data_IF_236511110722
#
_entry.id   IF_236511110722
#
_cell.length_a   1.000
_cell.length_b   1.000
_cell.length_c   1.000
_cell.angle_alpha   90.00
_cell.angle_beta   90.00
_cell.angle_gamma   90.00
#
_symmetry.space_group_name_H-M   'P 1'
#
loop_
_entity.id
_entity.type
_entity.pdbx_description
1 polymer ?
#
# COMPACT_ATOMS: atom_id res chain seq x y z
N UNK A 1 5.63 7.54 -15.74
CA UNK A 1 3.83 6.82 -15.72
C UNK A 1 3.49 7.11 -17.02
N UNK A 2 3.72 8.09 -18.16
CA UNK A 2 2.89 8.30 -18.90
C UNK A 2 2.61 7.64 -20.42
N UNK A 3 3.28 6.44 -20.34
CA UNK A 3 2.89 5.11 -21.18
C UNK A 3 2.25 4.23 -20.51
N UNK A 4 2.47 4.26 -19.07
CA UNK A 4 1.71 3.26 -18.31
C UNK A 4 0.24 3.31 -18.29
N UNK A 5 -0.26 4.79 -17.60
CA UNK A 5 -1.86 5.04 -17.57
C UNK A 5 -2.56 4.67 -19.07
N UNK A 6 -3.26 4.19 -18.87
CA UNK A 6 -4.58 3.67 -19.73
C UNK A 6 -4.25 1.96 -20.95
N UNK A 7 -2.96 1.30 -20.29
CA UNK A 7 -2.31 0.33 -20.82
C UNK A 7 -2.09 -0.68 -19.68
N UNK A 8 -1.95 0.03 -18.35
CA UNK A 8 -1.68 -0.91 -17.24
C UNK A 8 -2.67 -0.80 -16.07
N UNK A 9 -3.03 -1.94 -15.75
CA UNK A 9 -3.87 -2.07 -14.14
C UNK A 9 -2.92 -1.41 -13.13
N UNK A 10 -2.83 -0.70 -12.34
CA UNK A 10 -2.27 0.26 -11.46
C UNK A 10 -3.00 -0.28 -10.06
N UNK A 11 -1.94 -1.00 -8.98
CA UNK A 11 -2.52 -1.46 -7.80
C UNK A 11 -1.25 -0.70 -7.11
N UNK A 12 -2.24 -0.08 -5.89
CA UNK A 12 -1.77 0.48 -4.58
C UNK A 12 -1.61 -0.13 -3.15
N UNK A 13 -0.72 -0.92 -2.82
CA UNK A 13 -0.57 -1.40 -1.40
C UNK A 13 0.28 -0.57 -0.89
N UNK A 14 -0.72 -0.49 0.79
CA UNK A 14 -0.18 -0.07 1.75
C UNK A 14 0.26 -0.83 2.93
N UNK A 15 0.83 -1.01 3.49
CA UNK A 15 1.26 -2.21 4.67
C UNK A 15 1.09 -1.44 5.64
N UNK A 16 -0.09 -0.98 6.64
CA UNK A 16 -0.13 -0.30 7.10
C UNK A 16 0.79 -0.52 8.82
N UNK A 17 1.31 0.47 8.68
CA UNK A 17 2.19 0.53 10.52
C UNK A 17 3.77 -0.43 10.11
N UNK A 18 3.93 -0.71 8.62
CA UNK A 18 5.17 -1.56 8.37
C UNK A 18 6.57 -0.68 8.56
N UNK A 19 7.44 -1.39 9.66
CA UNK A 19 9.05 -0.33 9.90
C UNK A 19 9.64 -1.14 8.36
N UNK A 20 10.66 0.06 7.88
CA UNK A 20 11.45 0.22 7.18
C UNK A 20 12.82 -1.08 7.35
N UNK A 21 12.83 -1.24 8.91
CA UNK A 21 13.98 -2.42 9.43
C UNK A 21 13.31 -3.51 9.39
N UNK A 22 12.16 -3.83 9.30
CA UNK A 22 11.76 -5.64 9.65
C UNK A 22 11.71 -5.94 8.32
N UNK A 23 11.01 -4.66 7.54
CA UNK A 23 10.96 -5.20 5.95
C UNK A 23 11.68 -5.53 5.02
N UNK A 24 13.20 -4.55 5.42
CA UNK A 24 14.51 -4.75 4.95
C UNK A 24 15.12 -6.10 5.24
N UNK A 25 15.16 -5.88 6.41
CA UNK A 25 15.75 -7.55 7.72
C UNK A 25 14.63 -8.90 6.88
N UNK A 26 14.15 -8.41 6.81
CA UNK A 26 12.76 -10.39 6.39
C UNK A 26 13.48 -10.47 4.85
N UNK A 27 13.53 -9.41 4.06
CA UNK A 27 14.03 -9.21 2.29
C UNK A 27 15.31 -10.15 2.61
N UNK A 28 16.03 -9.56 3.23
CA UNK A 28 17.52 -10.03 3.13
C UNK A 28 17.82 -11.31 3.82
N UNK A 29 16.46 -12.00 4.87
CA UNK A 29 16.93 -13.05 5.37
C UNK A 29 16.26 -14.63 4.68
N UNK A 30 15.70 -13.69 3.10
CA UNK A 30 14.77 -15.05 2.30
C UNK A 30 13.62 -15.19 2.93
N UNK A 31 13.10 -14.47 3.93
CA UNK A 31 11.75 -14.68 4.79
C UNK A 31 10.50 -14.13 3.99
N UNK A 32 10.51 -13.77 3.50
CA UNK A 32 9.25 -12.91 2.23
C UNK A 32 9.77 -12.98 0.28
N UNK A 33 9.82 -14.31 0.46
CA UNK A 33 10.08 -14.83 -1.13
C UNK A 33 9.32 -14.19 -2.00
N UNK A 34 7.93 -14.02 -1.94
CA UNK A 34 6.74 -14.01 -2.55
C UNK A 34 7.06 -12.28 -2.95
N UNK A 35 7.73 -11.20 -2.05
CA UNK A 35 7.52 -10.11 -2.48
C UNK A 35 9.13 -9.89 -2.69
N UNK A 36 10.14 -10.53 -2.42
CA UNK A 36 11.60 -10.68 -2.97
C UNK A 36 11.25 -10.87 -4.58
N UNK A 37 10.60 -11.83 -4.66
CA UNK A 37 10.48 -11.64 -6.79
C UNK A 37 9.71 -10.53 -7.23
N UNK A 38 9.38 -9.48 -6.55
CA UNK A 38 8.86 -8.46 -7.15
C UNK A 38 10.04 -6.87 -7.08
N UNK A 39 10.60 -7.22 -5.98
CA UNK A 39 11.54 -6.10 -5.39
C UNK A 39 12.76 -5.97 -6.77
N UNK A 40 13.46 -4.97 -6.92
CA UNK A 40 14.87 -4.80 -7.23
C UNK A 40 15.78 -5.91 -6.14
N UNK A 41 17.05 -6.22 -6.84
CA UNK A 41 18.19 -6.84 -6.20
C UNK A 41 18.78 -5.91 -4.77
N UNK A 42 18.05 -4.69 -4.76
CA UNK A 42 18.56 -4.08 -3.33
C UNK A 42 17.76 -4.41 -2.46
N UNK A 43 16.23 -4.72 -2.65
CA UNK A 43 15.15 -4.85 -1.99
C UNK A 43 14.47 -3.74 -1.54
N UNK A 44 14.36 -3.69 -0.57
CA UNK A 44 13.25 -2.03 -0.17
C UNK A 44 13.96 -0.75 -0.35
N UNK A 45 13.39 0.16 -0.63
CA UNK A 45 13.84 1.54 -0.67
C UNK A 45 13.40 2.20 0.46
N UNK A 46 14.61 2.85 1.11
CA UNK A 46 14.27 3.24 2.05
C UNK A 46 13.75 5.36 2.26
N UNK A 47 12.47 5.43 2.46
CA UNK A 47 12.16 6.38 2.08
C UNK A 47 11.19 6.77 3.36
N UNK A 48 10.84 8.55 3.22
CA UNK A 48 9.87 9.28 4.36
C UNK A 48 8.60 9.25 4.43
N UNK A 49 7.76 8.64 4.89
CA UNK A 49 6.48 9.24 4.83
C UNK A 49 6.25 10.16 4.78
N UNK A 50 5.17 11.14 4.63
CA UNK A 50 4.93 12.54 4.42
C UNK A 50 3.94 13.06 5.97
N UNK A 51 3.60 11.45 6.60
CA UNK A 51 3.32 11.42 7.79
C UNK A 51 3.01 10.37 9.24
N UNK A 52 2.89 10.66 9.78
CA UNK A 52 3.21 9.29 11.16
C UNK A 52 1.87 8.58 11.61
N UNK A 53 1.08 8.45 10.63
CA UNK A 53 -0.56 8.03 11.10
C UNK A 53 -1.20 7.85 9.94
N UNK A 54 -2.02 6.93 9.48
CA UNK A 54 -2.78 6.36 8.15
C UNK A 54 -3.75 7.41 8.11
N UNK A 55 -4.50 8.45 8.27
CA UNK A 55 -5.51 9.51 8.00
C UNK A 55 -4.57 10.53 6.86
N UNK A 56 -3.62 11.17 7.90
CA UNK A 56 -2.77 12.21 7.17
C UNK A 56 -2.09 11.55 5.78
N UNK A 57 -1.24 10.79 6.41
CA UNK A 57 -0.56 9.78 5.44
C UNK A 57 -1.45 9.26 3.71
N UNK A 58 -2.45 8.95 4.02
CA UNK A 58 -3.18 8.78 2.81
C UNK A 58 -3.67 9.72 1.73
N UNK A 59 -4.26 11.09 3.17
CA UNK A 59 -4.29 11.99 2.24
C UNK A 59 -2.93 12.76 1.07
N UNK A 60 -2.29 12.67 1.75
CA UNK A 60 -1.26 12.91 0.77
C UNK A 60 -0.74 12.01 -0.20
N UNK A 61 -0.74 10.68 0.32
CA UNK A 61 -1.11 9.59 -0.96
C UNK A 61 -1.35 9.89 -1.92
N UNK A 62 -2.78 9.88 -1.57
CA UNK A 62 -4.21 9.92 -2.40
C UNK A 62 -3.47 11.77 -3.39
N UNK A 63 -3.24 12.63 -3.13
CA UNK A 63 -2.73 13.52 -3.87
C UNK A 63 -1.47 13.49 -4.14
N UNK A 64 -0.78 12.29 -4.55
CA UNK A 64 0.19 12.15 -5.26
C UNK A 64 1.33 12.16 -4.59
N UNK A 65 1.67 12.64 -3.36
CA UNK A 65 2.98 13.04 -2.56
C UNK A 65 3.10 11.14 -1.46
N UNK A 66 3.70 10.64 -2.52
CA UNK A 66 4.24 9.54 -1.76
C UNK A 66 5.23 9.39 -1.14
N UNK A 67 5.64 8.34 -0.43
CA UNK A 67 7.12 8.37 0.54
C UNK A 67 8.61 8.76 -0.46
N UNK A 68 9.08 9.37 0.32
CA UNK A 68 9.85 9.94 -0.26
C UNK A 68 11.37 10.19 0.14
N UNK A 69 12.44 9.71 -0.86
CA UNK A 69 13.69 9.17 -0.76
C UNK A 69 14.28 9.52 0.72
N UNK A 70 15.12 8.70 1.47
CA UNK A 70 16.34 10.06 2.34
C UNK A 70 16.67 10.40 2.04
N UNK A 71 17.24 10.86 1.32
CA UNK A 71 18.31 11.53 0.27
C UNK A 71 17.77 12.87 -0.31
N UNK A 72 18.70 14.12 0.19
CA UNK A 72 18.41 15.31 -0.22
C UNK A 72 18.19 15.07 -1.65
N UNK A 73 17.07 16.39 -2.18
CA UNK A 73 17.42 16.78 -3.88
C UNK A 73 15.53 16.67 -3.90
N UNK A 74 15.02 17.30 -5.39
CA UNK A 74 14.26 17.23 -5.55
C UNK A 74 13.87 15.59 -6.30
N UNK A 75 12.72 15.25 -5.98
CA UNK A 75 12.22 13.50 -6.12
C UNK A 75 11.04 13.82 -7.11
N UNK A 76 11.18 13.25 -8.82
CA UNK A 76 10.17 13.32 -9.26
C UNK A 76 8.99 12.32 -8.74
N UNK A 77 7.78 12.42 -9.38
CA UNK A 77 7.03 11.71 -8.58
C UNK A 77 6.19 11.19 -9.53
N UNK A 78 5.45 9.97 -9.52
CA UNK A 78 5.23 8.92 -10.50
C UNK A 78 3.61 9.61 -10.97
N UNK A 79 2.97 10.30 -10.15
CA UNK A 79 1.80 10.41 -10.46
C UNK A 79 1.55 12.25 -9.71
N UNK A 80 1.21 13.15 -10.31
CA UNK A 80 0.64 14.32 -9.68
C UNK A 80 -0.41 14.67 -9.90
N UNK A 81 -1.18 15.49 -9.59
CA UNK A 81 -2.38 16.49 -9.35
C UNK A 81 -2.35 17.84 -10.04
N UNK A 82 -2.80 18.23 -10.43
CA UNK A 82 -2.29 19.62 -11.27
C UNK A 82 -2.73 20.75 -10.53
N UNK A 83 -1.11 21.30 -9.80
CA UNK A 83 -1.37 22.13 -9.12
C UNK A 83 -0.60 23.30 -8.65
N UNK A 84 -0.37 24.50 -8.76
CA UNK A 84 0.34 25.71 -9.03
C UNK A 84 2.02 25.27 -7.80
N UNK A 85 3.14 25.71 -8.54
CA UNK A 85 3.78 25.17 -7.56
C UNK A 85 4.73 24.38 -7.43
N UNK A 86 4.83 23.08 -8.03
CA UNK A 86 4.70 21.86 -8.03
C UNK A 86 5.94 22.04 -8.15
N UNK A 87 6.94 21.62 -7.71
CA UNK A 87 8.85 21.65 -8.58
C UNK A 87 9.23 20.42 -7.97
N UNK A 88 8.40 19.12 -8.03
CA UNK A 88 8.66 17.54 -8.26
C UNK A 88 7.48 17.17 -9.49
N UNK A 89 7.30 17.82 -10.39
CA UNK A 89 6.46 17.23 -11.83
C UNK A 89 7.81 17.35 -12.35
N UNK A 90 7.98 15.91 -13.10
CA UNK A 90 9.18 16.01 -14.24
C UNK A 90 7.93 15.70 -15.44
N UNK A 91 8.75 15.63 -16.69
CA UNK A 91 8.36 14.62 -17.97
C UNK A 91 7.58 13.86 -18.26
N UNK A 92 8.12 12.79 -17.28
CA UNK A 92 7.85 11.15 -16.72
C UNK A 92 6.40 10.98 -15.92
N UNK A 93 6.18 11.87 -15.10
CA UNK A 93 5.29 12.25 -14.49
C UNK A 93 3.48 12.08 -14.93
N UNK A 94 2.90 11.60 -14.50
CA UNK A 94 1.16 11.46 -15.02
C UNK A 94 0.45 12.39 -14.38
N UNK A 95 0.91 13.60 -15.17
CA UNK A 95 -0.15 14.92 -14.23
C UNK A 95 -1.77 14.07 -14.55
N UNK A 96 -2.76 14.28 -13.71
CA UNK A 96 -3.77 13.86 -13.54
C UNK A 96 -4.88 15.34 -13.20
N UNK A 97 -6.08 15.22 -13.45
CA UNK A 97 -7.17 16.38 -12.93
C UNK A 97 -7.86 16.02 -12.20
N UNK A 98 -8.74 16.69 -11.44
CA UNK A 98 -8.99 16.24 -10.24
C UNK A 98 -8.88 16.65 -8.50
N UNK A 99 -9.32 15.85 -7.63
CA UNK A 99 -8.80 16.41 -6.54
C UNK A 99 -7.94 15.81 -5.50
N UNK A 100 -8.11 14.18 -6.45
CA UNK A 100 -7.38 12.89 -5.81
C UNK A 100 -7.02 12.20 -6.80
N UNK A 101 -5.72 10.95 -6.36
CA UNK A 101 -5.26 10.34 -7.78
C UNK A 101 -6.57 9.24 -8.07
N UNK A 102 -7.27 8.84 -7.11
CA UNK A 102 -8.42 7.83 -7.93
C UNK A 102 -9.53 8.68 -8.45
N UNK A 103 -9.52 9.87 -8.21
CA UNK A 103 -10.62 10.31 -9.28
C UNK A 103 -10.40 10.99 -10.35
N UNK A 104 -8.79 11.44 -10.71
CA UNK A 104 -8.19 11.79 -11.50
C UNK A 104 -7.80 10.23 -13.03
N UNK A 105 -7.63 9.42 -12.12
CA UNK A 105 -7.82 7.60 -12.86
C UNK A 105 -9.05 7.56 -13.23
N UNK A 106 -10.26 8.12 -12.26
CA UNK A 106 -11.68 7.38 -12.86
C UNK A 106 -12.20 8.58 -14.60
N UNK A 107 -11.06 9.59 -14.20
CA UNK A 107 -11.58 10.64 -15.79
C UNK A 107 -10.60 9.83 -16.85
N UNK A 108 -9.80 9.29 -16.67
CA UNK A 108 -9.14 8.39 -17.58
C UNK A 108 -9.39 6.82 -17.63
N UNK A 109 -10.46 6.93 -17.59
CA UNK A 109 -11.70 5.39 -17.73
C UNK A 109 -11.00 4.24 -17.13
N UNK A 110 -10.51 4.56 -15.83
CA UNK A 110 -9.96 3.74 -14.74
C UNK A 110 -11.24 3.17 -14.08
N UNK A 111 -11.16 1.34 -13.39
CA UNK A 111 -12.45 1.31 -12.60
C UNK A 111 -12.03 1.33 -10.81
N UNK A 112 -12.44 2.59 -10.12
CA UNK A 112 -11.25 2.74 -9.48
C UNK A 112 -12.07 2.10 -7.75
N UNK A 113 -11.06 1.39 -6.94
CA UNK A 113 -11.12 0.61 -6.10
C UNK A 113 -10.79 0.31 -4.49
N UNK A 114 -11.23 0.46 -3.65
CA UNK A 114 -10.63 0.54 -2.39
C UNK A 114 -10.92 -0.58 -1.51
N UNK A 115 -9.83 -1.50 -1.06
CA UNK A 115 -10.22 -2.42 0.12
C UNK A 115 -9.82 -1.98 1.45
N UNK A 116 -10.50 -1.62 1.96
CA UNK A 116 -9.55 -0.93 3.59
C UNK A 116 -9.82 -2.26 4.58
N UNK A 117 -8.64 -1.77 5.22
CA UNK A 117 -7.67 -2.59 6.19
C UNK A 117 -8.21 -2.08 8.12
N UNK A 118 -8.21 -0.49 7.79
CA UNK A 118 -8.06 -0.17 9.46
C UNK A 118 -9.51 1.02 9.54
N UNK A 119 -9.58 1.31 10.70
CA UNK A 119 -10.81 1.98 11.03
C UNK A 119 -10.90 3.56 10.43
N UNK A 120 -9.74 4.08 9.45
CA UNK A 120 -10.02 5.26 8.73
C UNK A 120 -10.66 4.27 6.57
N UNK A 121 -10.43 3.70 6.89
CA UNK A 121 -11.29 2.94 5.77
C UNK A 121 -12.25 1.65 5.97
N UNK A 122 -12.83 2.19 7.37
CA UNK A 122 -14.26 1.33 8.22
C UNK A 122 -15.62 1.34 7.36
N UNK A 123 -15.73 2.83 7.09
CA UNK A 123 -17.05 3.16 6.26
C UNK A 123 -17.71 3.19 7.33
N UNK A 124 -18.18 2.75 8.58
CA UNK A 124 -18.68 2.76 9.82
C UNK A 124 -19.19 4.19 10.40
N UNK A 125 -18.57 5.26 9.96
CA UNK A 125 -18.87 6.64 10.26
C UNK A 125 -18.09 7.32 9.80
N UNK A 126 -18.76 8.52 9.38
CA UNK A 126 -18.51 9.84 8.89
C UNK A 126 -16.79 9.75 8.31
N UNK A 127 -16.25 10.23 9.44
CA UNK A 127 -14.67 9.65 9.24
C UNK A 127 -14.26 8.61 8.68
N UNK A 128 -14.15 7.56 9.01
CA UNK A 128 -14.11 6.44 8.20
C UNK A 128 -14.70 6.33 6.41
N UNK A 129 -15.76 7.20 5.94
CA UNK A 129 -16.04 7.33 4.83
C UNK A 129 -15.39 8.41 4.07
N UNK A 130 -14.22 9.33 4.57
CA UNK A 130 -13.53 10.28 4.18
C UNK A 130 -12.70 9.38 2.87
N UNK A 131 -11.78 8.57 2.94
CA UNK A 131 -10.72 8.15 2.12
C UNK A 131 -11.10 7.33 1.06
N UNK A 132 -12.31 6.04 1.63
CA UNK A 132 -13.21 5.49 0.65
C UNK A 132 -13.86 6.37 -0.32
N UNK A 133 -14.26 7.35 0.36
CA UNK A 133 -15.38 8.66 -0.55
C UNK A 133 -14.16 9.19 -1.87
N UNK A 134 -13.00 8.70 -1.84
CA UNK A 134 -12.53 9.10 -3.34
C UNK A 134 -12.44 8.28 -4.62
N UNK A 135 -13.25 6.41 -4.11
CA UNK A 135 -13.25 5.47 -5.46
C UNK A 135 -14.64 5.62 -5.24
N UNK A 136 -14.55 4.93 -7.33
CA UNK A 136 -15.80 4.48 -7.43
C UNK A 136 -16.45 3.26 -6.48
N UNK A 137 -15.65 2.36 -6.28
CA UNK A 137 -15.89 1.20 -5.17
C UNK A 137 -15.31 1.02 -4.25
N UNK A 138 -16.08 1.08 -2.99
CA UNK A 138 -15.03 0.84 -1.75
C UNK A 138 -15.61 -0.16 -0.90
N UNK A 139 -14.78 -0.87 -0.56
CA UNK A 139 -15.23 -2.74 0.60
C UNK A 139 -14.48 -2.28 1.75
N UNK A 140 -15.42 -2.94 2.75
CA UNK A 140 -15.15 -2.72 4.14
C UNK A 140 -15.96 -4.29 5.04
N UNK A 141 -15.63 -4.78 5.63
CA UNK A 141 -16.03 -5.76 6.16
C UNK A 141 -15.15 -6.06 7.51
N UNK A 142 -15.65 -6.96 8.86
CA UNK A 142 -15.11 -7.09 10.04
C UNK A 142 -13.67 -8.00 9.49
N UNK A 143 -13.84 -8.94 8.87
CA UNK A 143 -13.32 -10.02 8.28
C UNK A 143 -11.72 -9.59 7.27
N UNK A 144 -12.14 -7.92 7.17
CA UNK A 144 -10.92 -7.01 6.55
C UNK A 144 -10.31 -6.35 7.02
N UNK A 145 -10.05 -6.70 8.51
CA UNK A 145 -9.97 -5.34 9.92
C UNK A 145 -9.27 -6.45 10.87
N UNK A 146 -8.58 -5.67 11.44
CA UNK A 146 -7.02 -5.39 12.08
C UNK A 146 -7.36 -6.78 13.26
N UNK A 147 -8.54 -6.70 13.65
CA UNK A 147 -9.37 -8.10 14.56
C UNK A 147 -9.56 -9.81 14.19
N UNK A 148 -9.14 -9.52 12.74
CA UNK A 148 -9.27 -11.11 11.83
C UNK A 148 -7.57 -11.17 11.78
N UNK A 149 -7.44 -12.37 12.33
CA UNK A 149 -6.38 -12.57 11.72
C UNK A 149 -5.80 -13.54 10.15
N UNK A 150 -7.05 -13.66 9.82
CA UNK A 150 -6.97 -13.59 7.75
C UNK A 150 -7.26 -13.07 7.45
N UNK A 151 -7.32 -11.49 8.09
CA UNK A 151 -7.77 -10.55 7.23
C UNK A 151 -7.22 -10.47 5.59
N UNK A 152 -5.72 -10.47 5.34
CA UNK A 152 -4.98 -10.23 4.37
C UNK A 152 -5.63 -11.27 3.45
N UNK A 153 -5.80 -12.80 3.71
CA UNK A 153 -6.83 -13.48 3.06
C UNK A 153 -7.94 -13.23 2.03
N UNK A 154 -8.86 -12.74 3.04
CA UNK A 154 -9.87 -12.01 3.00
C UNK A 154 -9.80 -10.69 1.91
N UNK A 155 -8.75 -10.09 2.25
CA UNK A 155 -8.59 -8.77 1.14
C UNK A 155 -8.21 -9.13 0.03
N UNK A 156 -6.98 -10.24 -0.42
CA UNK A 156 -6.73 -10.65 -1.16
C UNK A 156 -7.75 -11.44 -2.13
N UNK A 157 -9.21 -12.48 -1.66
CA UNK A 157 -9.78 -12.93 -1.95
C UNK A 157 -10.58 -11.94 -2.53
N UNK A 158 -11.45 -11.03 -2.01
CA UNK A 158 -11.73 -9.99 -2.34
C UNK A 158 -11.69 -9.16 -3.72
N UNK A 159 -10.00 -9.35 -3.82
CA UNK A 159 -9.68 -8.45 -4.82
C UNK A 159 -9.20 -9.21 -5.88
N UNK A 160 -9.16 -10.41 -5.65
CA UNK A 160 -9.15 -11.07 -6.82
C UNK A 160 -10.83 -11.13 -7.48
N UNK A 161 -11.89 -11.53 -6.92
CA UNK A 161 -12.99 -12.02 -6.87
C UNK A 161 -13.61 -10.52 -7.70
N UNK A 162 -13.26 -8.70 -7.29
CA UNK A 162 -13.14 -7.81 -8.09
C UNK A 162 -13.14 -7.70 -9.78
N UNK A 163 -11.29 -8.26 -9.35
CA UNK A 163 -10.46 -8.34 -10.89
C UNK A 163 -10.88 -9.17 -11.84
N UNK A 164 -11.65 -10.43 -11.52
CA UNK A 164 -12.12 -10.94 -12.14
C UNK A 164 -13.21 -11.10 -12.77
N UNK A 165 -14.43 -10.22 -12.39
CA UNK A 165 -15.30 -9.81 -12.64
C UNK A 165 -15.70 -8.58 -13.36
N UNK A 166 -14.29 -7.92 -13.64
CA UNK A 166 -14.41 -6.78 -14.50
C UNK A 166 -13.35 -6.99 -16.29
N UNK A 167 -14.06 -6.45 -16.98
CA UNK A 167 -13.86 -7.04 -17.93
C UNK A 167 -12.16 -6.78 -18.46
N UNK A 168 -11.49 -7.71 -18.82
CA UNK A 168 -9.81 -7.42 -19.08
C UNK A 168 -9.34 -5.84 -19.72
N UNK A 169 -10.27 -5.39 -20.93
CA UNK A 169 -10.07 -4.16 -21.63
C UNK A 169 -10.41 -2.89 -20.85
N UNK A 170 -11.07 -3.31 -19.29
CA UNK A 170 -11.51 -2.01 -18.58
C UNK A 170 -10.08 -2.03 -17.64
N UNK A 171 -8.98 -0.62 -17.57
CA UNK A 171 -8.35 -0.80 -16.64
C UNK A 171 -9.01 -0.28 -15.37
N UNK A 172 -7.91 -1.08 -14.21
CA UNK A 172 -8.28 -0.91 -12.62
C UNK A 172 -7.14 -0.24 -12.09
N UNK A 173 -7.90 0.77 -11.09
CA UNK A 173 -6.79 1.04 -10.38
C UNK A 173 -7.55 0.33 -8.94
N UNK A 174 -6.48 -0.19 -8.57
CA UNK A 174 -6.52 -1.08 -6.83
C UNK A 174 -5.91 -0.78 -5.97
N UNK A 175 -6.69 -0.26 -4.81
CA UNK A 175 -5.89 -0.07 -3.81
C UNK A 175 -6.34 -0.72 -2.21
N UNK A 176 -5.30 -1.20 -2.22
CA UNK A 176 -5.11 -2.35 -0.81
C UNK A 176 -4.70 -1.64 0.41
N UNK A 177 -5.43 -1.63 1.38
CA UNK A 177 -4.70 -1.01 3.19
C UNK A 177 -4.94 -2.32 3.58
N UNK A 178 -3.50 -3.29 3.98
CA UNK A 178 -3.05 -4.34 4.27
C UNK A 178 -3.21 -3.94 5.70
N UNK A 179 -4.05 -4.62 6.60
CA UNK A 179 -4.16 -4.43 7.98
C UNK A 179 -3.20 -5.25 8.99
N UNK A 180 -2.96 -6.21 8.56
CA UNK A 180 -2.29 -7.58 9.59
C UNK A 180 -1.01 -6.88 10.04
N UNK A 181 -0.40 -6.17 9.91
CA UNK A 181 0.57 -5.54 10.86
C UNK A 181 0.35 -4.58 11.39
N UNK A 182 -0.90 -3.62 11.72
CA UNK A 182 -1.71 -3.34 12.57
C UNK A 182 -1.66 -3.64 13.38
N UNK A 183 -1.75 -3.09 15.05
CA UNK A 183 -2.17 -3.81 16.06
C UNK A 183 -3.98 -4.67 16.34
N UNK A 184 -3.88 -5.22 16.77
CA UNK A 184 -2.83 -6.43 17.23
C UNK A 184 -2.37 -6.95 16.17
N UNK A 185 -1.16 -7.66 16.35
CA UNK A 185 -0.65 -8.68 15.67
C UNK A 185 0.11 -9.31 16.42
N UNK A 186 0.13 -9.86 17.77
CA UNK A 186 0.61 -10.93 18.39
C UNK A 186 0.10 -12.37 18.21
N UNK A 187 -0.59 -12.24 17.49
CA UNK A 187 -1.41 -13.53 17.30
C UNK A 187 -0.60 -14.27 15.77
N UNK A 188 0.01 -13.66 15.15
CA UNK A 188 1.13 -14.03 14.16
C UNK A 188 1.74 -15.09 14.64
N UNK A 189 2.33 -14.53 16.04
CA UNK A 189 3.68 -15.53 16.29
C UNK A 189 3.12 -16.51 17.75
N UNK A 190 3.30 -17.75 17.38
CA UNK A 190 2.95 -18.80 18.12
C UNK A 190 2.91 -18.85 19.70
N UNK A 191 2.53 -18.64 20.47
CA UNK A 191 2.58 -18.34 21.95
C UNK A 191 2.84 -16.49 22.21
N UNK A 192 2.94 -16.01 21.76
CA UNK A 192 2.62 -13.84 22.20
C UNK A 192 1.44 -13.89 22.33
N UNK A 193 1.32 -12.83 23.58
CA UNK A 193 0.67 -12.48 23.91
C UNK A 193 0.33 -11.05 23.88
N UNK A 194 1.42 -10.29 23.57
CA UNK A 194 1.56 -9.11 23.44
C UNK A 194 2.28 -8.46 21.79
N UNK A 195 1.94 -7.47 21.81
CA UNK A 195 2.85 -6.95 19.84
C UNK A 195 3.84 -6.70 20.51
N UNK A 196 4.81 -7.12 19.48
CA UNK A 196 6.59 -6.85 19.44
C UNK A 196 6.78 -6.48 18.09
N UNK A 197 8.42 -6.29 18.14
CA UNK A 197 9.00 -6.26 17.12
C UNK A 197 8.91 -7.59 16.28
N UNK A 198 8.74 -8.93 16.75
CA UNK A 198 9.16 -10.21 16.50
C UNK A 198 7.71 -10.90 15.90
N UNK A 199 6.56 -10.00 16.41
CA UNK A 199 5.22 -10.70 15.94
C UNK A 199 4.91 -9.59 14.46
N UNK A 200 5.65 -8.13 14.27
CA UNK A 200 5.55 -7.79 13.44
C UNK A 200 5.85 -8.26 12.23
N UNK A 201 7.31 -9.06 12.47
CA UNK A 201 8.00 -9.65 11.69
C UNK A 201 7.02 -11.13 11.09
N UNK A 202 6.68 -11.67 11.99
CA UNK A 202 5.59 -13.00 11.53
C UNK A 202 4.49 -12.41 10.84
N UNK A 203 3.53 -11.39 11.24
CA UNK A 203 2.57 -10.82 10.38
C UNK A 203 3.43 -10.51 9.11
N UNK A 204 4.04 -9.87 8.85
CA UNK A 204 4.91 -9.74 7.55
C UNK A 204 5.47 -11.15 6.48
N UNK A 205 5.47 -12.01 6.87
CA UNK A 205 5.82 -13.48 6.46
C UNK A 205 4.56 -13.88 6.43
N UNK A 206 3.44 -13.41 7.07
CA UNK A 206 2.25 -13.85 6.63
C UNK A 206 1.32 -13.26 5.39
N UNK A 207 2.02 -12.03 5.55
CA UNK A 207 1.21 -11.33 4.43
C UNK A 207 2.08 -12.15 3.19
N UNK A 208 3.25 -11.91 3.15
CA UNK A 208 4.03 -12.50 1.83
C UNK A 208 3.39 -13.87 1.29
N UNK A 209 3.11 -14.68 2.10
CA UNK A 209 2.55 -15.42 1.31
C UNK A 209 1.07 -15.59 0.96
N UNK A 210 0.08 -14.72 1.70
CA UNK A 210 -1.62 -14.14 1.62
C UNK A 210 -1.31 -13.48 0.27
N UNK A 211 -0.06 -13.02 -0.35
CA UNK A 211 -0.48 -12.00 -1.16
C UNK A 211 -0.43 -12.72 -2.79
N UNK A 212 -0.05 -14.08 -2.81
CA UNK A 212 0.66 -14.97 -3.78
C UNK A 212 -0.97 -14.67 -5.15
N UNK A 213 -2.04 -15.10 -4.66
CA UNK A 213 -3.34 -15.56 -5.50
C UNK A 213 -3.67 -14.07 -5.89
N UNK A 214 -3.17 -12.34 -5.60
CA UNK A 214 -2.99 -11.59 -6.19
C UNK A 214 -2.32 -11.30 -6.93
N UNK A 215 -0.82 -12.04 -6.61
CA UNK A 215 -0.09 -11.65 -7.96
C UNK A 215 -0.69 -12.79 -9.43
N UNK A 216 -0.98 -13.73 -9.12
CA UNK A 216 -1.55 -14.93 -9.51
C UNK A 216 -2.65 -13.91 -10.48
N UNK A 217 -3.73 -13.61 -9.99
CA UNK A 217 -4.40 -12.66 -10.54
C UNK A 217 -4.23 -11.58 -11.53
N UNK A 218 -3.10 -10.77 -11.27
CA UNK A 218 -3.11 -9.88 -11.89
C UNK A 218 -2.19 -10.19 -13.21
N UNK A 219 -1.10 -10.90 -12.82
CA UNK A 219 -0.61 -11.82 -14.18
C UNK A 219 -1.77 -12.22 -15.24
N UNK A 220 -2.55 -13.35 -14.63
CA UNK A 220 -3.80 -13.50 -15.84
C UNK A 220 -4.39 -12.61 -16.54
N UNK A 221 -4.43 -11.35 -15.74
CA UNK A 221 -5.37 -10.20 -16.05
C UNK A 221 -4.90 -8.93 -17.08
N UNK A 222 -3.50 -8.23 -16.55
CA UNK A 222 -3.09 -7.71 -17.58
C UNK A 222 -1.81 -7.02 -16.93
N UNK A 223 -0.83 -6.35 -17.93
CA UNK A 223 0.25 -5.73 -17.10
C UNK A 223 -0.18 -5.06 -16.16
N UNK A 224 0.38 -4.73 -15.09
CA UNK A 224 0.37 -3.77 -13.98
C UNK A 224 1.42 -3.41 -13.29
N UNK A 225 1.16 -2.02 -13.12
CA UNK A 225 2.05 -1.38 -12.15
C UNK A 225 1.77 -1.22 -10.90
N UNK A 226 2.90 -1.44 -9.83
CA UNK A 226 2.70 -1.96 -8.80
C UNK A 226 3.29 -0.74 -7.87
N UNK A 227 2.50 0.03 -6.55
CA UNK A 227 3.23 0.87 -5.87
C UNK A 227 3.01 -0.35 -4.45
N UNK A 228 3.89 -0.41 -4.17
CA UNK A 228 4.55 -0.75 -2.45
C UNK A 228 4.55 -0.14 -1.28
N UNK A 229 4.36 0.23 -0.50
CA UNK A 229 4.74 0.92 0.55
C UNK A 229 4.26 0.79 2.19
N UNK A 230 4.81 1.40 2.66
CA UNK A 230 4.14 1.43 4.55
C UNK A 230 3.60 3.09 4.42
N UNK A 231 2.16 3.38 4.86
CA UNK A 231 1.60 4.17 5.31
C UNK A 231 2.92 5.28 6.69
N UNK A 232 3.05 4.49 7.20
CA UNK A 232 4.16 5.07 8.86
C UNK A 232 4.56 4.06 9.52
N UNK A 233 5.65 3.66 10.15
CA UNK A 233 6.03 2.85 11.28
C UNK A 233 5.60 3.28 12.73
N UNK A 234 6.07 2.09 13.22
CA UNK A 234 5.26 2.07 15.18
C UNK A 234 6.65 1.68 15.71
N UNK A 235 6.59 2.12 16.88
CA UNK A 235 7.20 1.77 18.07
C UNK A 235 6.68 0.46 19.01
N UNK A 236 7.50 -0.37 19.59
CA UNK A 236 7.47 -1.56 20.31
C UNK A 236 7.78 -1.07 21.77
N UNK A 237 8.81 0.09 22.35
CA UNK A 237 9.57 0.47 22.88
C UNK A 237 10.52 1.48 23.10
N UNK A 238 10.56 1.78 21.74
CA UNK A 238 11.71 2.07 21.75
C UNK A 238 11.45 3.80 21.84
N UNK A 239 13.12 4.48 22.64
CA UNK A 239 13.01 5.75 23.43
C UNK A 239 12.13 5.85 24.29
N UNK A 240 11.62 4.88 25.25
CA UNK A 240 10.60 4.99 25.66
C UNK A 240 8.94 5.42 24.90
N UNK A 241 8.40 4.97 23.89
CA UNK A 241 7.85 5.35 22.76
C UNK A 241 6.81 3.98 22.33
N UNK A 242 5.98 3.93 22.89
CA UNK A 242 4.72 2.76 22.23
C UNK A 242 3.87 3.10 20.72
N UNK A 243 3.68 2.86 19.64
CA UNK A 243 2.89 3.46 18.55
C UNK A 243 3.33 4.06 17.31
N UNK A 244 2.53 5.23 17.13
CA UNK A 244 2.89 6.13 15.79
C UNK A 244 1.77 7.50 16.17
N UNK A 245 2.13 8.31 15.61
CA UNK A 245 1.38 9.86 15.74
C UNK A 245 3.05 10.71 16.34
N UNK A 246 4.07 10.28 16.51
CA UNK A 246 4.99 11.02 17.66
C UNK A 246 6.10 11.19 15.84
N UNK A 247 7.38 12.13 16.19
CA UNK A 247 8.17 12.83 15.58
C UNK A 247 9.54 11.47 15.08
N UNK A 248 9.19 10.02 15.74
CA UNK A 248 10.02 8.86 15.76
C UNK A 248 10.52 8.30 14.38
N UNK A 249 12.34 8.36 14.46
CA UNK A 249 12.85 7.60 12.90
C UNK A 249 12.14 6.45 12.29
N UNK A 250 11.58 5.31 13.23
CA UNK A 250 10.97 4.35 13.02
C UNK A 250 10.00 4.75 12.68
N UNK A 251 8.58 5.51 12.69
CA UNK A 251 7.56 5.69 12.76
C UNK A 251 7.72 6.90 11.26
N UNK A 252 8.37 7.53 10.72
CA UNK A 252 8.42 8.14 9.46
C UNK A 252 9.44 7.40 8.54
N UNK A 253 10.66 6.48 8.53
CA UNK A 253 11.11 5.94 7.75
C UNK A 253 10.32 4.62 7.47
N UNK A 254 10.13 4.52 6.08
CA UNK A 254 9.21 3.44 5.48
C UNK A 254 10.15 2.72 4.29
N UNK A 255 9.20 1.16 3.98
CA UNK A 255 9.53 0.89 3.05
C UNK A 255 9.08 1.24 1.87
N UNK A 256 9.56 1.10 0.42
CA UNK A 256 8.76 1.88 -0.60
C UNK A 256 9.54 0.98 -1.76
N UNK A 257 8.14 0.30 -2.86
CA UNK A 257 8.68 -0.15 -4.12
C UNK A 257 7.89 0.06 -5.39
N UNK A 258 8.55 0.57 -6.33
CA UNK A 258 7.14 0.20 -7.42
C UNK A 258 7.99 -1.08 -8.54
N UNK A 259 6.95 -1.43 -8.91
CA UNK A 259 7.12 -2.67 -9.30
C UNK A 259 6.55 -2.59 -10.63
N UNK A 260 6.55 -3.19 -11.90
CA UNK A 260 6.03 -3.95 -13.14
C UNK A 260 5.87 -5.51 -12.65
N UNK A 261 4.38 -5.89 -12.60
CA UNK A 261 3.98 -7.12 -13.11
C UNK A 261 3.21 -7.59 -14.28
N UNK A 262 4.34 -8.48 -15.17
CA UNK A 262 4.14 -9.30 -15.75
C UNK A 262 2.83 -9.78 -16.55
N UNK A 263 2.09 -9.32 -17.57
CA UNK A 263 1.25 -10.22 -17.59
C UNK A 263 1.49 -11.83 -18.50
N UNK A 264 0.94 -13.17 -18.32
CA UNK A 264 1.18 -14.14 -18.54
C UNK A 264 0.31 -13.74 -20.42
N UNK A 265 1.74 -13.41 -21.37
CA UNK A 265 0.99 -13.83 -23.11
C UNK A 265 0.40 -15.49 -22.80
N UNK A 266 -0.74 -15.18 -22.97
CA UNK A 266 -1.40 -16.41 -23.71
C UNK A 266 -1.35 -16.69 -25.35
#
# INVERSE_FOLDING_TARGET
MNAIVGTHDIIFITFDTLRYDVAQFLWQAGRTPHLAALLPDTGWEKRHSPASFTYAAHQAFFAGFLPTPIHSGNHPRPFALQFEGSTTIAPETCVLSGASLPEGLADRDYRTICIGGVGFFNQCNPLGNVLPGFFQERYWSPELGVTDRHSTQHQVSLACDRLNTLPKNQRVFLFINLSALHQPNYFYLPGATTDSIETHAAALEYIDRALVPLWQTLRDRAPTFGILCSDHGTTYGEDGYTGHRIAHPIVWTVPYAEVLIDHFDQ
#
